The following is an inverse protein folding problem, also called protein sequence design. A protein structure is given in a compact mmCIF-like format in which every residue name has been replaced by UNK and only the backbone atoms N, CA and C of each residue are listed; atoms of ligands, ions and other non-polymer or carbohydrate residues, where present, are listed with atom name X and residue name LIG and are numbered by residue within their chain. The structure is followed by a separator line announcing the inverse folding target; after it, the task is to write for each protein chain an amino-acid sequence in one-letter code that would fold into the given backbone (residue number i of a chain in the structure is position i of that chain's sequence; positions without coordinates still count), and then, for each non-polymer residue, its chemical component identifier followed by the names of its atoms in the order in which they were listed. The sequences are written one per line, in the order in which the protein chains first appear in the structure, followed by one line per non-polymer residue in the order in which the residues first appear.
data_IF_391796502376
#
_entry.id   IF_391796502376
#
_cell.length_a   1.000
_cell.length_b   1.000
_cell.length_c   1.000
_cell.angle_alpha   90.00
_cell.angle_beta   90.00
_cell.angle_gamma   90.00
#
_symmetry.space_group_name_H-M   'P 1'
#
loop_
_entity.id
_entity.type
_entity.pdbx_description
1 polymer ?
#
# COMPACT_ATOMS: atom_id res chain seq x y z
N UNK A 1 -3.46 10.79 8.96
CA UNK A 1 -3.45 10.11 10.06
C UNK A 1 -2.93 10.83 11.01
N UNK A 2 -3.18 10.79 12.06
CA UNK A 2 -2.52 11.19 13.24
C UNK A 2 -1.80 10.54 14.23
N UNK A 3 -0.81 11.03 15.05
CA UNK A 3 -0.17 10.67 15.69
C UNK A 3 -0.42 9.56 16.52
N UNK A 4 -1.48 9.59 16.88
CA UNK A 4 -2.26 8.77 17.88
C UNK A 4 -2.77 7.16 16.98
N UNK A 5 -3.17 7.65 16.04
CA UNK A 5 -3.50 6.49 14.99
C UNK A 5 -2.26 5.71 15.12
N UNK A 6 -1.29 6.33 14.32
CA UNK A 6 -0.42 5.84 13.81
C UNK A 6 0.21 5.01 14.68
N UNK A 7 0.41 4.88 16.32
CA UNK A 7 0.57 4.23 17.43
C UNK A 7 -0.56 3.06 17.88
N UNK A 8 -1.61 3.71 17.39
CA UNK A 8 -2.88 2.35 17.61
C UNK A 8 -2.43 1.22 16.44
N UNK A 9 -2.21 1.66 15.77
CA UNK A 9 -2.31 0.92 14.40
C UNK A 9 -1.03 -0.04 14.68
N UNK A 10 0.56 0.70 14.77
CA UNK A 10 1.24 -0.03 15.43
C UNK A 10 0.95 -0.91 16.36
N UNK A 11 0.69 -0.70 17.47
CA UNK A 11 0.76 -1.24 18.58
C UNK A 11 -0.38 -2.69 18.57
N UNK A 12 -1.68 -2.90 17.75
CA UNK A 12 -2.30 -3.34 17.29
C UNK A 12 -1.88 -4.27 16.37
N UNK A 13 -0.43 -4.39 15.56
CA UNK A 13 -0.52 -5.30 14.77
C UNK A 13 0.86 -5.94 15.29
N UNK A 14 1.50 -5.23 16.06
CA UNK A 14 2.60 -5.76 16.94
C UNK A 14 2.68 -6.79 17.84
N UNK A 15 1.50 -8.03 17.59
CA UNK A 15 1.96 -9.08 18.48
C UNK A 15 2.67 -10.39 18.55
N UNK A 16 4.13 -9.77 18.29
CA UNK A 16 4.95 -10.68 17.61
C UNK A 16 6.37 -10.30 18.70
N UNK A 17 7.48 -10.75 19.00
CA UNK A 17 8.37 -11.10 19.22
C UNK A 17 9.08 -9.84 19.50
N UNK A 18 9.17 -9.81 17.75
CA UNK A 18 9.84 -9.03 17.32
C UNK A 18 9.02 -8.24 15.95
N UNK A 19 8.78 -6.66 15.66
CA UNK A 19 8.00 -6.62 14.93
C UNK A 19 9.10 -5.36 14.33
N UNK A 20 8.87 -5.83 12.64
CA UNK A 20 10.05 -4.92 11.68
C UNK A 20 8.88 -3.52 10.72
N UNK A 21 9.27 -2.49 10.86
CA UNK A 21 8.74 -1.47 10.25
C UNK A 21 9.85 -1.36 9.13
N UNK A 22 9.07 -1.49 7.70
CA UNK A 22 10.09 -1.17 5.77
C UNK A 22 9.56 0.53 6.19
N UNK A 23 10.57 1.36 6.11
CA UNK A 23 10.59 2.35 5.07
C UNK A 23 10.95 2.37 4.13
N UNK A 24 9.58 2.46 3.20
CA UNK A 24 9.52 2.22 1.79
C UNK A 24 10.59 3.66 0.82
N UNK A 25 10.78 4.87 1.05
CA UNK A 25 11.52 5.62 0.63
C UNK A 25 12.70 6.54 1.27
N UNK A 26 13.68 6.92 1.14
CA UNK A 26 14.54 7.38 1.59
C UNK A 26 14.29 8.14 2.93
N UNK A 27 15.14 7.38 4.41
CA UNK A 27 15.09 7.92 5.59
C UNK A 27 14.34 9.38 6.22
N UNK A 28 14.49 10.49 5.28
CA UNK A 28 13.89 11.67 5.80
C UNK A 28 13.15 12.20 4.37
N UNK A 29 12.61 10.84 3.72
CA UNK A 29 11.79 11.12 2.64
C UNK A 29 10.43 11.06 3.08
N UNK A 30 9.51 12.31 2.76
CA UNK A 30 7.76 12.17 3.48
C UNK A 30 7.14 13.16 2.33
N UNK A 31 6.30 13.58 2.85
CA UNK A 31 5.31 14.58 2.05
C UNK A 31 5.75 15.55 1.53
N UNK A 32 7.23 16.56 1.97
CA UNK A 32 7.62 17.54 1.37
C UNK A 32 9.07 17.47 1.61
N UNK A 33 9.65 18.41 0.80
CA UNK A 33 11.54 18.27 0.90
C UNK A 33 11.74 19.15 2.48
N UNK A 34 10.77 19.95 2.81
CA UNK A 34 11.01 21.28 4.10
C UNK A 34 11.03 20.50 5.38
N UNK A 35 10.27 19.20 5.39
CA UNK A 35 9.54 18.60 6.81
C UNK A 35 9.77 17.36 6.61
N UNK A 36 10.02 16.62 8.00
CA UNK A 36 10.04 15.44 7.75
C UNK A 36 8.66 14.39 7.99
N UNK A 37 7.53 15.47 8.27
CA UNK A 37 6.17 14.63 7.95
C UNK A 37 5.53 13.75 6.92
N UNK A 38 5.21 12.37 7.47
CA UNK A 38 5.22 11.04 6.98
C UNK A 38 6.74 10.81 6.33
N UNK A 39 7.58 10.81 6.61
CA UNK A 39 8.81 10.01 6.22
C UNK A 39 9.09 8.81 7.67
N UNK A 40 9.91 8.10 6.65
CA UNK A 40 10.45 6.90 7.77
C UNK A 40 10.73 7.30 9.20
N UNK A 41 11.62 8.28 8.94
CA UNK A 41 12.34 9.30 10.63
C UNK A 41 10.94 9.64 11.34
N UNK A 42 10.17 10.12 10.46
CA UNK A 42 9.08 10.29 11.70
C UNK A 42 7.97 9.38 12.15
N UNK A 43 7.80 8.82 11.57
CA UNK A 43 7.66 7.50 11.94
C UNK A 43 8.42 6.00 13.26
N UNK A 44 9.45 6.57 12.75
CA UNK A 44 10.82 6.15 13.71
C UNK A 44 10.69 6.99 15.26
N UNK A 45 10.40 8.07 15.04
CA UNK A 45 10.92 9.18 16.07
C UNK A 45 9.13 8.94 17.12
N UNK A 46 8.14 9.24 16.23
CA UNK A 46 6.94 8.89 17.01
C UNK A 46 6.81 7.26 17.66
N UNK A 47 6.93 6.57 17.15
CA UNK A 47 7.58 5.04 17.45
C UNK A 47 8.60 5.07 18.55
N UNK A 48 9.34 6.21 18.43
CA UNK A 48 10.92 5.79 19.25
C UNK A 48 11.56 4.39 19.08
N UNK A 49 11.31 3.95 18.07
CA UNK A 49 11.87 2.57 17.46
C UNK A 49 13.24 3.20 17.10
N UNK A 50 13.96 2.19 17.27
CA UNK A 50 15.62 2.58 17.22
C UNK A 50 15.52 2.21 15.34
N UNK A 51 16.16 2.47 14.61
CA UNK A 51 16.71 2.32 12.81
C UNK A 51 17.90 1.56 12.68
N UNK A 52 17.62 0.23 11.83
CA UNK A 52 18.81 0.04 10.98
C UNK A 52 19.01 0.57 9.60
N UNK A 53 19.76 1.19 9.36
CA UNK A 53 20.12 2.22 7.98
C UNK A 53 20.96 0.81 7.36
N UNK A 54 20.42 0.98 6.08
CA UNK A 54 21.11 -0.08 5.03
C UNK A 54 21.53 1.41 4.12
N UNK A 55 22.91 1.47 3.72
CA UNK A 55 23.71 1.63 3.05
C UNK A 55 24.04 1.09 1.76
N UNK A 56 23.80 1.58 0.92
CA UNK A 56 24.48 1.29 -0.81
C UNK A 56 25.50 1.58 -0.82
N UNK A 57 26.54 0.40 -0.32
CA UNK A 57 27.95 0.75 -0.74
C UNK A 57 28.55 0.46 -2.35
N UNK A 58 27.69 0.38 -2.88
CA UNK A 58 28.41 0.50 -4.56
C UNK A 58 29.60 1.60 -5.12
N UNK A 59 30.06 1.55 -5.47
CA UNK A 59 31.01 2.84 -5.70
C UNK A 59 31.65 3.60 -4.71
N UNK A 60 31.52 3.33 -3.77
CA UNK A 60 32.06 4.21 -2.59
C UNK A 60 32.47 3.38 -1.66
N UNK A 61 33.41 4.27 -0.92
CA UNK A 61 34.44 3.32 0.08
C UNK A 61 34.32 4.82 1.17
N UNK A 62 35.00 5.61 1.66
CA UNK A 62 35.56 6.70 2.48
C UNK A 62 33.91 7.43 2.46
N UNK A 63 33.70 8.10 1.74
CA UNK A 63 32.59 8.68 1.14
C UNK A 63 31.40 8.48 1.95
N UNK A 64 31.03 6.64 2.11
CA UNK A 64 30.05 6.40 2.79
C UNK A 64 29.70 6.60 4.54
N UNK A 65 31.04 7.03 5.36
CA UNK A 65 30.97 7.22 6.17
C UNK A 65 30.25 8.95 6.44
N UNK A 66 30.41 10.05 5.49
CA UNK A 66 30.08 10.98 5.16
C UNK A 66 28.64 10.77 5.15
N UNK A 67 28.12 10.07 4.05
CA UNK A 67 26.33 9.48 4.07
C UNK A 67 25.81 9.10 5.61
N UNK A 68 26.58 8.04 5.94
CA UNK A 68 26.08 7.66 7.61
C UNK A 68 25.87 9.06 8.39
N UNK A 69 26.87 9.33 8.57
CA UNK A 69 27.08 10.65 9.55
C UNK A 69 26.01 11.66 9.43
N UNK A 70 25.65 12.22 8.03
CA UNK A 70 24.65 12.85 7.17
C UNK A 70 23.17 12.39 7.82
N UNK A 71 22.86 10.95 7.76
CA UNK A 71 21.62 10.26 8.44
C UNK A 71 21.36 10.71 9.43
N UNK A 72 22.58 10.07 10.56
CA UNK A 72 23.11 10.25 11.84
C UNK A 72 22.13 12.10 12.42
N UNK A 73 22.91 12.97 11.85
CA UNK A 73 23.00 14.02 12.66
C UNK A 73 22.46 15.44 11.49
N UNK A 74 21.98 14.66 10.29
CA UNK A 74 20.82 15.78 9.97
C UNK A 74 19.65 15.97 10.66
N UNK A 75 18.82 15.20 11.88
CA UNK A 75 17.86 15.48 12.84
C UNK A 75 18.71 14.99 14.25
N UNK A 76 17.82 15.70 15.25
CA UNK A 76 18.49 15.10 16.54
C UNK A 76 17.65 14.41 16.84
N UNK A 77 16.55 13.85 16.47
CA UNK A 77 15.92 12.56 17.29
C UNK A 77 16.11 11.21 16.29
N UNK A 78 16.94 11.72 15.46
CA UNK A 78 17.54 10.35 14.53
C UNK A 78 17.62 9.21 15.70
N UNK A 79 17.55 7.96 15.85
CA UNK A 79 17.86 6.92 16.45
C UNK A 79 18.62 6.02 15.67
N UNK A 80 19.53 6.24 14.49
CA UNK A 80 20.45 5.11 14.00
C UNK A 80 21.15 4.54 14.48
N UNK A 81 21.05 2.94 15.50
CA UNK A 81 21.21 2.13 16.03
C UNK A 81 22.10 0.79 15.36
N UNK A 82 22.04 0.39 14.39
CA UNK A 82 22.84 -0.58 13.14
C UNK A 82 23.34 0.11 11.83
N UNK A 83 23.69 -0.40 11.53
CA UNK A 83 24.33 -0.30 10.00
C UNK A 83 24.48 -1.47 8.95
N UNK A 84 24.03 -1.68 8.45
CA UNK A 84 24.16 -2.63 7.10
C UNK A 84 24.66 -1.99 5.89
N UNK A 85 25.58 -2.40 5.57
CA UNK A 85 26.28 -2.19 3.93
C UNK A 85 25.98 -2.74 3.06
N UNK A 86 25.31 -2.89 1.83
CA UNK A 86 24.69 -3.09 1.00
C UNK A 86 25.75 -3.19 -0.67
N UNK A 87 25.39 -4.11 -1.09
CA UNK A 87 26.34 -4.47 -2.60
C UNK A 87 27.93 -3.99 -2.27
N UNK A 88 28.38 -4.57 -1.48
CA UNK A 88 30.09 -4.54 -1.05
C UNK A 88 30.43 -5.51 -2.10
N UNK A 89 31.44 -5.25 -2.98
CA UNK A 89 32.07 -5.21 -4.22
C UNK A 89 33.17 -6.49 -3.73
N UNK A 90 34.22 -6.35 -2.78
CA UNK A 90 34.64 -7.54 -2.33
C UNK A 90 35.36 -7.33 -0.68
N UNK A 91 36.28 -8.18 -0.32
CA UNK A 91 36.65 -8.17 1.00
C UNK A 91 37.58 -6.28 1.35
N UNK A 92 38.63 -6.48 0.42
CA UNK A 92 38.90 -5.10 0.01
C UNK A 92 38.36 -3.91 0.30
N UNK A 93 36.70 -3.91 -0.09
CA UNK A 93 36.07 -2.84 -0.10
C UNK A 93 35.69 -3.25 0.88
N UNK A 94 35.08 -4.15 1.77
CA UNK A 94 34.15 -4.33 2.96
C UNK A 94 35.55 -3.55 4.12
N UNK A 95 36.78 -3.71 4.33
CA UNK A 95 37.76 -3.20 5.00
C UNK A 95 37.37 -2.00 4.81
N UNK A 96 37.84 -1.21 3.65
CA UNK A 96 37.61 0.10 3.65
C UNK A 96 36.35 0.82 3.94
N UNK A 97 35.27 0.33 3.79
CA UNK A 97 34.06 0.95 4.35
C UNK A 97 33.88 0.85 5.71
N UNK A 98 34.29 -0.67 6.65
CA UNK A 98 34.38 -1.02 7.80
C UNK A 98 35.26 0.16 8.39
N UNK A 99 36.55 0.40 8.24
CA UNK A 99 37.47 1.04 8.65
C UNK A 99 37.05 2.92 8.72
N UNK A 100 36.44 3.33 7.65
CA UNK A 100 35.28 4.25 7.49
C UNK A 100 34.54 4.82 8.36
N UNK A 101 33.67 4.18 8.84
CA UNK A 101 32.97 3.86 9.77
C UNK A 101 32.47 3.65 10.84
N UNK A 102 33.58 3.44 11.57
CA UNK A 102 34.53 2.86 13.19
C UNK A 102 34.53 4.55 13.79
N UNK A 103 34.84 5.84 13.24
CA UNK A 103 34.57 6.65 14.46
C UNK A 103 33.12 6.93 14.15
N UNK A 104 31.83 6.83 13.92
CA UNK A 104 30.56 6.75 14.42
C UNK A 104 30.47 6.22 15.22
N UNK A 105 31.31 5.34 16.05
CA UNK A 105 30.22 4.31 17.29
C UNK A 105 28.98 3.86 16.67
N UNK A 106 29.02 3.44 15.61
CA UNK A 106 27.51 2.54 15.04
C UNK A 106 27.80 1.21 14.72
N UNK A 107 27.19 0.32 15.38
CA UNK A 107 27.70 -0.70 14.76
C UNK A 107 27.36 -1.24 13.23
N UNK A 108 28.03 -1.82 12.32
CA UNK A 108 27.66 -2.31 11.01
C UNK A 108 27.36 -4.40 11.67
N UNK A 109 25.90 -4.42 11.65
CA UNK A 109 25.50 -5.01 11.69
C UNK A 109 24.92 -6.44 10.77
N UNK A 110 25.84 -5.88 9.20
CA UNK A 110 25.45 -6.64 7.93
C UNK A 110 26.32 -6.00 7.00
N UNK A 111 26.64 -6.99 6.55
CA UNK A 111 27.65 -6.66 5.13
C UNK A 111 27.52 -7.71 3.83
N UNK A 112 25.98 -7.17 3.17
CA UNK A 112 25.74 -8.02 2.12
C UNK A 112 26.78 -7.90 0.47
N UNK A 113 26.89 -8.67 0.21
CA UNK A 113 27.66 -8.83 -1.38
C UNK A 113 26.72 -8.22 -2.50
N UNK A 114 27.46 -7.69 -3.17
CA UNK A 114 26.64 -7.15 -5.08
C UNK A 114 25.62 -8.00 -4.97
N UNK A 115 25.79 -9.50 -5.22
CA UNK A 115 25.17 -10.96 -5.73
C UNK A 115 24.51 -11.19 -5.55
N UNK A 116 24.17 -11.42 -3.90
CA UNK A 116 23.96 -12.25 -2.98
C UNK A 116 22.07 -11.86 -3.29
N UNK A 117 21.77 -11.01 -4.24
CA UNK A 117 20.01 -10.37 -3.78
C UNK A 117 19.44 -10.60 -5.14
N UNK A 118 19.96 -10.81 -6.53
CA UNK A 118 18.77 -10.52 -7.30
C UNK A 118 18.17 -11.66 -7.52
N UNK A 119 17.39 -12.23 -7.13
CA UNK A 119 16.22 -13.55 -7.18
C UNK A 119 14.99 -12.85 -7.40
N UNK A 120 14.49 -11.57 -6.30
CA UNK A 120 13.70 -11.06 -6.66
C UNK A 120 13.62 -9.94 -7.73
N UNK A 121 12.76 -10.06 -9.01
CA UNK A 121 12.64 -9.26 -10.07
C UNK A 121 11.74 -7.73 -9.60
N UNK A 122 11.91 -6.92 -9.33
CA UNK A 122 10.84 -5.67 -8.58
C UNK A 122 10.57 -4.83 -10.06
N UNK A 123 9.38 -4.70 -9.81
CA UNK A 123 8.19 -4.13 -10.46
C UNK A 123 8.08 -2.66 -9.83
N UNK A 124 7.74 -1.72 -10.32
CA UNK A 124 6.94 -0.41 -9.69
C UNK A 124 7.18 -0.67 -8.22
N UNK A 125 8.40 0.61 -7.65
CA UNK A 125 9.02 0.53 -6.38
C UNK A 125 8.59 -0.50 -5.35
N UNK A 126 9.22 -1.74 -6.14
CA UNK A 126 9.52 -3.02 -5.40
C UNK A 126 8.20 -3.85 -5.01
N UNK A 127 7.06 -3.53 -5.47
CA UNK A 127 5.73 -4.25 -5.52
C UNK A 127 6.26 -5.63 -6.57
N UNK A 128 6.04 -6.61 -6.49
CA UNK A 128 6.07 -7.91 -7.31
C UNK A 128 4.45 -8.43 -7.31
N UNK A 129 3.51 -8.52 -8.44
CA UNK A 129 2.32 -8.85 -8.47
C UNK A 129 2.18 -10.70 -8.22
N UNK A 130 1.63 -11.28 -7.32
CA UNK A 130 1.52 -12.17 -6.63
C UNK A 130 0.75 -13.36 -7.13
N UNK A 131 1.50 -13.67 -8.47
CA UNK A 131 0.91 -14.49 -9.57
C UNK A 131 0.63 -15.59 -9.02
N UNK A 132 1.87 -16.34 -8.44
CA UNK A 132 2.00 -17.80 -7.45
C UNK A 132 2.48 -17.35 -6.06
N UNK A 133 1.87 -18.12 -5.22
CA UNK A 133 2.25 -17.45 -4.09
C UNK A 133 3.09 -18.53 -3.69
N UNK A 134 3.24 -19.91 -4.07
CA UNK A 134 4.08 -21.07 -4.02
C UNK A 134 5.44 -20.68 -4.65
N UNK A 135 5.82 -20.36 -5.90
CA UNK A 135 6.83 -19.66 -6.69
C UNK A 135 7.61 -18.45 -5.62
N UNK A 136 6.43 -17.58 -5.30
CA UNK A 136 7.08 -16.22 -4.28
C UNK A 136 7.89 -16.80 -2.74
N UNK A 137 7.07 -17.63 -2.57
CA UNK A 137 7.39 -18.19 -1.14
C UNK A 137 8.79 -18.97 -1.53
N UNK A 138 9.02 -19.87 -2.10
CA UNK A 138 10.51 -20.48 -2.84
C UNK A 138 11.51 -19.25 -3.25
N UNK A 139 11.09 -18.17 -3.55
CA UNK A 139 12.13 -17.22 -4.09
C UNK A 139 12.16 -16.85 -2.46
N UNK A 140 11.35 -16.30 -1.72
CA UNK A 140 11.72 -15.64 -0.66
C UNK A 140 13.04 -16.38 0.47
N UNK A 141 12.43 -17.65 0.24
CA UNK A 141 13.08 -18.43 0.83
C UNK A 141 14.95 -18.63 0.52
N UNK A 142 15.09 -18.87 -0.77
CA UNK A 142 16.04 -18.74 -0.82
C UNK A 142 16.83 -17.25 -0.73
N UNK A 143 16.26 -16.32 -0.75
CA UNK A 143 16.75 -15.25 -0.48
C UNK A 143 17.30 -14.53 1.05
N UNK A 144 16.19 -15.23 1.42
CA UNK A 144 16.82 -15.88 2.93
C UNK A 144 17.76 -15.85 3.60
N UNK A 145 18.40 -17.43 2.73
CA UNK A 145 19.41 -18.23 3.15
C UNK A 145 20.33 -17.41 2.69
N UNK A 146 19.93 -17.17 1.49
CA UNK A 146 21.09 -17.02 0.59
C UNK A 146 21.71 -15.08 1.44
N UNK A 147 20.93 -14.40 2.15
CA UNK A 147 21.27 -13.13 2.93
C UNK A 147 21.73 -13.36 4.04
N UNK A 148 21.18 -14.62 4.70
CA UNK A 148 21.06 -14.99 6.24
C UNK A 148 22.49 -14.90 6.88
N UNK A 149 23.38 -15.12 6.19
CA UNK A 149 24.80 -15.56 6.70
C UNK A 149 25.52 -13.91 6.68
N UNK A 150 25.04 -13.55 5.94
CA UNK A 150 25.65 -11.76 6.46
C UNK A 150 24.85 -10.56 7.49
N UNK A 151 24.25 -11.38 8.16
CA UNK A 151 23.74 -10.57 9.26
C UNK A 151 23.71 -11.02 10.08
N UNK A 152 23.99 -10.01 11.52
CA UNK A 152 24.04 -10.78 12.83
C UNK A 152 22.90 -9.97 13.39
N UNK A 153 22.43 -11.51 13.62
CA UNK A 153 20.93 -11.40 14.33
C UNK A 153 21.20 -11.52 16.05
N UNK A 154 21.91 -11.73 16.34
CA UNK A 154 22.49 -11.16 18.15
C UNK A 154 22.52 -9.76 18.19
N UNK A 155 23.04 -9.34 17.34
CA UNK A 155 23.33 -7.60 17.24
C UNK A 155 21.82 -7.28 17.17
N UNK A 156 20.99 -7.68 15.86
CA UNK A 156 19.89 -7.12 15.55
C UNK A 156 18.66 -7.39 16.54
N UNK A 157 18.97 -8.84 17.29
CA UNK A 157 17.95 -8.85 18.10
C UNK A 157 18.24 -7.81 19.92
N UNK A 158 19.91 -7.78 19.79
CA UNK A 158 20.10 -6.65 20.89
C UNK A 158 19.25 -5.13 20.66
N UNK A 159 19.07 -4.79 19.98
CA UNK A 159 19.06 -3.65 18.96
C UNK A 159 17.25 -3.70 19.40
N UNK A 160 16.33 -4.35 18.85
CA UNK A 160 15.13 -4.90 19.11
C UNK A 160 14.63 -4.47 20.10
N UNK A 161 15.48 -5.18 21.60
CA UNK A 161 15.28 -5.38 23.03
C UNK A 161 15.31 -4.10 23.59
N UNK A 162 15.74 -3.05 22.97
CA UNK A 162 16.15 -1.44 23.29
C UNK A 162 15.09 -0.92 22.97
N UNK A 163 13.82 -0.97 23.01
CA UNK A 163 12.78 0.24 22.76
C UNK A 163 12.16 0.13 24.14
N UNK A 164 11.31 1.25 24.15
CA UNK A 164 10.40 1.86 24.94
C UNK A 164 9.10 0.98 24.89
N UNK A 165 8.52 0.68 26.29
CA UNK A 165 6.92 0.30 26.08
C UNK A 165 6.08 0.98 25.59
N UNK A 166 5.25 0.87 24.14
CA UNK A 166 4.15 1.66 23.43
C UNK A 166 2.75 1.03 24.86
N UNK A 167 1.85 2.46 24.97
CA UNK A 167 0.73 2.61 25.51
C UNK A 167 -0.27 1.27 25.35
N UNK A 168 -0.78 0.09 26.01
CA UNK A 168 -1.47 -1.07 25.91
C UNK A 168 -2.50 -0.36 25.44
N UNK A 169 -3.37 -1.34 24.23
CA UNK A 169 -4.95 -0.74 23.47
C UNK A 169 -5.50 -1.35 23.88
N UNK A 170 -6.74 -1.24 24.42
CA UNK A 170 -7.87 -1.85 24.77
C UNK A 170 -8.35 -2.59 23.54
N UNK A 171 -8.75 -3.61 23.47
CA UNK A 171 -9.36 -4.97 22.32
C UNK A 171 -10.50 -3.81 21.91
N UNK A 172 -10.64 -3.74 20.70
CA UNK A 172 -12.01 -3.17 20.29
C UNK A 172 -13.08 -4.42 19.87
N UNK A 173 -14.09 -4.18 20.73
CA UNK A 173 -15.45 -4.77 20.50
C UNK A 173 -15.82 -5.01 18.55
N UNK A 174 -16.39 -6.07 18.65
CA UNK A 174 -16.67 -6.87 17.29
C UNK A 174 -18.58 -6.37 17.76
N UNK A 175 -18.87 -5.68 16.11
CA UNK A 175 -19.79 -5.67 16.12
C UNK A 175 -20.70 -7.15 15.80
N UNK A 176 -22.35 -7.02 16.15
CA UNK A 176 -22.79 -8.41 15.29
C UNK A 176 -22.84 -8.19 13.95
N UNK A 177 -22.40 -9.33 13.21
CA UNK A 177 -22.51 -9.25 11.94
C UNK A 177 -24.21 -9.19 11.48
N UNK A 178 -24.39 -8.43 10.44
CA UNK A 178 -25.62 -8.02 9.98
C UNK A 178 -25.30 -8.06 8.43
N UNK A 179 -23.98 -7.59 7.88
CA UNK A 179 -23.96 -6.80 6.81
C UNK A 179 -22.85 -8.06 5.77
N UNK A 180 -23.12 -8.39 4.34
CA UNK A 180 -22.48 -9.23 3.58
C UNK A 180 -21.29 -8.44 2.98
N UNK A 181 -19.81 -8.38 3.07
CA UNK A 181 -19.24 -7.64 1.59
C UNK A 181 -18.49 -8.72 1.20
N UNK A 182 -18.73 -8.52 0.17
CA UNK A 182 -17.75 -9.87 -1.12
C UNK A 182 -16.80 -8.45 -1.76
N UNK A 183 -15.18 -9.21 -1.28
CA UNK A 183 -14.49 -8.52 -1.50
C UNK A 183 -13.52 -9.40 -2.39
N UNK A 184 -13.28 -8.55 -3.83
CA UNK A 184 -12.29 -9.31 -4.95
C UNK A 184 -10.82 -9.72 -4.28
N UNK A 185 -10.40 -11.02 -4.66
CA UNK A 185 -9.10 -11.00 -3.90
C UNK A 185 -8.67 -12.48 -4.67
N UNK A 186 -7.60 -11.71 -5.50
CA UNK A 186 -7.13 -12.87 -6.65
C UNK A 186 -5.66 -12.10 -7.06
N UNK A 187 -4.50 -12.66 -7.97
CA UNK A 187 -3.96 -11.69 -8.24
C UNK A 187 -4.08 -10.60 -9.09
N UNK A 188 -5.53 -9.91 -9.84
CA UNK A 188 -5.71 -8.65 -9.58
C UNK A 188 -5.95 -7.59 -8.94
N UNK A 189 -6.49 -8.59 -8.37
CA UNK A 189 -6.92 -7.62 -6.61
C UNK A 189 -6.16 -7.61 -5.57
N UNK A 190 -5.60 -7.38 -5.13
CA UNK A 190 -4.30 -8.27 -4.09
C UNK A 190 -3.50 -7.08 -2.95
N UNK A 191 -4.36 -5.52 -3.84
CA UNK A 191 -3.53 -4.54 -2.65
C UNK A 191 -4.84 -3.82 -2.16
N UNK A 192 -4.94 -4.30 -0.66
CA UNK A 192 -6.06 -4.23 0.33
C UNK A 192 -4.93 -3.70 1.63
N UNK A 193 -5.38 -2.48 2.36
CA UNK A 193 -5.00 -1.98 3.78
C UNK A 193 -5.75 -3.07 4.49
N UNK A 194 -4.92 -4.56 5.34
CA UNK A 194 -5.78 -5.55 6.78
C UNK A 194 -6.19 -5.02 7.19
N UNK A 195 -6.18 -3.39 7.32
CA UNK A 195 -6.71 -2.74 8.46
C UNK A 195 -8.12 -2.39 8.10
N UNK A 196 -8.21 -2.28 6.65
CA UNK A 196 -9.86 -1.70 6.10
C UNK A 196 -10.77 -3.63 6.20
N UNK A 197 -10.12 -4.19 6.28
CA UNK A 197 -10.83 -5.64 6.61
C UNK A 197 -11.17 -5.76 7.63
N UNK A 198 -10.45 -5.46 8.65
CA UNK A 198 -10.78 -5.37 9.70
C UNK A 198 -11.60 -4.55 10.75
N UNK A 199 -11.22 -3.39 9.86
CA UNK A 199 -12.40 -2.33 10.60
C UNK A 199 -13.87 -2.92 9.76
N UNK A 200 -13.78 -3.07 8.26
CA UNK A 200 -15.32 -3.65 8.60
C UNK A 200 -15.65 -4.86 9.13
N UNK A 201 -15.06 -5.60 9.30
CA UNK A 201 -15.10 -6.71 10.33
C UNK A 201 -16.01 -6.44 11.50
N UNK A 202 -15.12 -5.69 12.27
CA UNK A 202 -15.77 -4.99 13.52
C UNK A 202 -16.70 -4.03 13.14
N UNK A 203 -17.13 -3.50 12.36
CA UNK A 203 -18.46 -2.49 12.34
C UNK A 203 -19.43 -4.04 12.01
N UNK A 204 -19.48 -5.02 12.25
CA UNK A 204 -20.16 -6.03 11.87
C UNK A 204 -20.36 -6.40 10.31
N UNK A 205 -19.49 -6.70 9.27
CA UNK A 205 -19.26 -7.15 8.13
C UNK A 205 -19.25 -8.50 8.39
N UNK A 206 -19.80 -9.55 7.69
CA UNK A 206 -19.55 -11.01 6.81
C UNK A 206 -18.74 -10.70 5.18
N UNK A 207 -17.51 -11.30 5.92
CA UNK A 207 -16.62 -11.04 4.87
C UNK A 207 -16.77 -12.30 3.67
N UNK A 208 -17.09 -11.96 2.51
CA UNK A 208 -16.65 -13.06 1.76
C UNK A 208 -16.30 -13.02 0.24
N UNK A 209 -14.82 -13.59 0.20
CA UNK A 209 -13.84 -13.50 -0.78
C UNK A 209 -14.85 -14.00 -2.52
N UNK A 210 -13.88 -13.85 -3.06
CA UNK A 210 -14.25 -14.16 -5.25
C UNK A 210 -13.36 -13.56 -5.62
N UNK A 211 -13.12 -14.17 -6.72
CA UNK A 211 -12.00 -13.81 -7.86
C UNK A 211 -12.30 -13.58 -8.78
N UNK A 212 -12.40 -12.31 -9.67
CA UNK A 212 -12.87 -11.51 -10.72
C UNK A 212 -12.08 -12.66 -12.25
N UNK A 213 -11.01 -13.64 -11.60
CA UNK A 213 -10.59 -13.85 -12.80
C UNK A 213 -10.50 -15.24 -13.07
N UNK A 214 -11.43 -16.03 -11.76
CA UNK A 214 -11.75 -17.34 -11.60
C UNK A 214 -13.04 -17.83 -11.27
N UNK A 215 -13.64 -17.10 -10.75
CA UNK A 215 -15.04 -17.16 -10.33
C UNK A 215 -16.43 -16.91 -11.51
N UNK A 216 -17.81 -17.59 -11.67
CA UNK A 216 -18.76 -16.93 -12.59
C UNK A 216 -19.02 -16.31 -12.04
N UNK A 217 -19.46 -15.86 -10.54
CA UNK A 217 -20.16 -14.56 -10.88
C UNK A 217 -19.63 -14.04 -9.15
N UNK A 218 -20.25 -13.25 -8.20
CA UNK A 218 -20.24 -12.51 -7.24
C UNK A 218 -21.14 -13.30 -5.98
N UNK A 219 -20.26 -13.80 -4.98
CA UNK A 219 -21.53 -14.55 -3.87
C UNK A 219 -22.71 -13.32 -3.93
N UNK A 220 -23.31 -14.07 -3.36
CA UNK A 220 -24.34 -13.07 -2.62
C UNK A 220 -24.49 -12.32 -1.42
N UNK A 221 -24.20 -11.14 -1.49
CA UNK A 221 -23.84 -10.26 -0.52
C UNK A 221 -24.33 -8.67 -0.54
N UNK A 222 -23.98 -7.87 0.23
CA UNK A 222 -24.95 -6.37 0.18
C UNK A 222 -24.16 -5.06 -0.43
N UNK A 223 -22.90 -5.52 -0.44
CA UNK A 223 -21.75 -4.87 -0.97
C UNK A 223 -20.57 -5.38 -1.51
N UNK A 224 -20.13 -4.97 -2.47
CA UNK A 224 -18.88 -5.27 -3.19
C UNK A 224 -17.75 -3.98 -2.77
N UNK A 225 -16.54 -5.04 -2.32
CA UNK A 225 -15.55 -4.02 -2.48
C UNK A 225 -14.44 -4.75 -3.62
N UNK A 226 -14.24 -3.78 -4.32
CA UNK A 226 -12.69 -4.18 -5.23
C UNK A 226 -11.53 -3.06 -5.13
N UNK A 227 -10.82 -3.45 -4.40
CA UNK A 227 -9.50 -3.07 -4.12
C UNK A 227 -8.39 -2.24 -5.32
N UNK A 228 -7.47 -2.18 -5.06
CA UNK A 228 -6.06 -1.77 -5.72
C UNK A 228 -5.97 -3.29 -6.18
N UNK A 229 -5.17 -3.05 -7.39
CA UNK A 229 -3.56 -4.44 -8.11
C UNK A 229 -3.79 -4.24 -9.37
N UNK A 230 -3.28 -5.23 -10.41
CA UNK A 230 -2.46 -5.01 -11.35
C UNK A 230 -3.59 -5.40 -12.67
N UNK A 231 -4.15 -5.04 -12.77
CA UNK A 231 -5.72 -5.57 -13.29
C UNK A 231 -5.37 -5.83 -15.13
N UNK A 232 -4.45 -4.24 -15.16
CA UNK A 232 -3.91 -4.51 -16.47
C UNK A 232 -2.68 -5.82 -17.35
N UNK A 233 -2.34 -6.22 -16.23
CA UNK A 233 -1.06 -7.67 -16.45
C UNK A 233 -2.40 -8.78 -16.43
N UNK A 234 -2.99 -8.63 -16.10
CA UNK A 234 -3.91 -9.90 -16.44
C UNK A 234 -5.54 -9.54 -17.06
N UNK A 235 -5.49 -8.16 -17.77
CA UNK A 235 -6.12 -8.17 -18.44
C UNK A 235 -7.01 -8.75 -19.68
N UNK A 236 -6.20 -10.31 -20.21
CA UNK A 236 -7.01 -10.86 -20.99
C UNK A 236 -7.47 -11.75 -20.45
N UNK A 237 -7.19 -12.23 -19.15
CA UNK A 237 -7.75 -13.37 -18.23
C UNK A 237 -9.42 -12.60 -17.58
N UNK A 238 -9.30 -11.20 -17.15
CA UNK A 238 -10.43 -10.18 -16.59
C UNK A 238 -11.27 -10.34 -17.85
N UNK A 239 -11.18 -9.93 -19.59
CA UNK A 239 -11.37 -9.61 -19.79
C UNK A 239 -12.42 -10.78 -20.76
N UNK A 240 -11.53 -12.33 -20.38
CA UNK A 240 -12.55 -13.51 -21.21
C UNK A 240 -13.99 -13.33 -20.06
N UNK A 241 -13.48 -13.35 -18.51
CA UNK A 241 -14.60 -13.89 -18.40
C UNK A 241 -16.10 -12.68 -17.83
N UNK A 242 -17.25 -12.94 -18.76
CA UNK A 242 -17.80 -12.55 -19.31
C UNK A 242 -18.89 -12.30 -18.37
N UNK A 243 -19.22 -13.60 -17.37
CA UNK A 243 -19.81 -13.46 -16.68
C UNK A 243 -20.00 -13.45 -15.47
N UNK A 244 -18.58 -13.08 -14.67
CA UNK A 244 -18.32 -12.42 -13.59
C UNK A 244 -18.46 -10.90 -14.13
N UNK A 245 -17.91 -10.65 -15.40
CA UNK A 245 -18.05 -8.74 -15.87
C UNK A 245 -19.79 -8.60 -15.22
N UNK A 246 -20.74 -8.87 -16.07
CA UNK A 246 -22.29 -8.80 -16.55
C UNK A 246 -22.60 -9.04 -14.82
N UNK A 247 -22.32 -10.26 -13.93
CA UNK A 247 -22.60 -10.66 -12.72
C UNK A 247 -22.46 -8.83 -12.21
N UNK A 248 -21.48 -8.75 -11.80
CA UNK A 248 -20.54 -7.48 -11.16
C UNK A 248 -21.78 -5.64 -11.45
N UNK A 249 -21.82 -6.33 -13.24
CA UNK A 249 -22.53 -5.01 -13.66
C UNK A 249 -24.09 -5.16 -13.03
N UNK A 250 -24.66 -6.11 -13.12
CA UNK A 250 -26.21 -6.48 -12.94
C UNK A 250 -26.19 -5.62 -11.40
N UNK A 251 -25.26 -6.18 -10.56
CA UNK A 251 -25.19 -6.01 -9.14
C UNK A 251 -25.49 -4.55 -9.09
N UNK A 252 -24.60 -3.62 -9.93
CA UNK A 252 -24.95 -2.47 -9.06
C UNK A 252 -26.19 -1.71 -10.36
N UNK A 253 -26.15 -2.10 -10.89
CA UNK A 253 -27.24 -2.11 -11.89
C UNK A 253 -29.10 -2.21 -10.79
N UNK A 254 -28.80 -3.76 -9.96
CA UNK A 254 -29.53 -3.44 -8.90
C UNK A 254 -29.66 -2.44 -7.31
N UNK A 255 -28.76 -2.02 -7.62
CA UNK A 255 -28.78 -1.45 -6.12
C UNK A 255 -27.40 -2.25 -5.25
N UNK A 256 -27.04 -2.91 -5.83
CA UNK A 256 -26.02 -3.47 -4.58
C UNK A 256 -24.50 -2.28 -4.32
N UNK A 257 -24.47 -2.04 -3.59
CA UNK A 257 -23.44 -0.85 -3.10
C UNK A 257 -22.07 -2.28 -3.39
N UNK A 258 -20.92 -0.80 -4.30
CA UNK A 258 -20.01 -0.94 -4.56
C UNK A 258 -18.88 0.50 -4.64
N UNK A 259 -17.85 -0.12 -3.59
CA UNK A 259 -16.87 0.70 -3.37
C UNK A 259 -15.40 -0.09 -4.12
N UNK A 260 -14.52 0.93 -4.83
CA UNK A 260 -13.74 0.74 -5.49
C UNK A 260 -12.47 1.66 -5.74
N UNK A 261 -11.62 0.67 -5.52
CA UNK A 261 -10.02 1.78 -5.58
C UNK A 261 -9.08 1.27 -6.52
N UNK A 262 -8.42 2.37 -7.41
CA UNK A 262 -7.40 2.55 -8.40
C UNK A 262 -7.39 1.10 -9.43
N UNK A 263 -7.21 0.01 -8.71
CA UNK A 263 -7.09 -1.35 -10.01
C UNK A 263 -8.52 -1.47 -10.20
N UNK A 264 -9.43 -1.34 -9.03
CA UNK A 264 -10.86 -1.95 -9.13
C UNK A 264 -11.78 -0.76 -9.97
N UNK A 265 -11.41 0.53 -9.87
CA UNK A 265 -11.68 2.10 -10.47
C UNK A 265 -11.64 1.35 -12.32
N UNK A 266 -10.16 1.34 -12.57
CA UNK A 266 -9.80 0.51 -13.91
C UNK A 266 -10.82 -0.57 -14.28
N UNK A 267 -10.79 -1.54 -13.00
CA UNK A 267 -11.89 -2.85 -13.52
C UNK A 267 -13.15 -2.30 -14.14
N UNK A 268 -13.90 -1.40 -13.60
CA UNK A 268 -15.05 -0.23 -13.77
C UNK A 268 -15.90 0.20 -15.17
N UNK A 269 -14.07 0.73 -15.62
CA UNK A 269 -14.53 1.24 -16.78
C UNK A 269 -14.98 0.19 -17.83
N UNK A 270 -14.65 1.21 -19.09
CA UNK A 270 -15.34 0.38 -20.61
C UNK A 270 -14.21 -0.86 -20.61
N UNK A 271 -12.68 -0.53 -20.35
CA UNK A 271 -11.52 -0.83 -20.92
C UNK A 271 -10.39 -0.57 -20.54
N UNK A 272 -9.42 -1.73 -20.53
CA UNK A 272 -7.92 -0.89 -20.28
C UNK A 272 -7.23 -1.48 -21.71
N UNK A 273 -6.23 -0.11 -21.57
CA UNK A 273 -5.76 0.07 -23.22
C UNK A 273 -4.22 -0.20 -22.06
N UNK A 274 -3.22 -1.61 -22.58
CA UNK A 274 -1.73 -2.00 -22.07
C UNK A 274 -1.12 -2.70 -22.96
N UNK A 275 0.27 -2.19 -23.28
CA UNK A 275 0.90 -2.70 -24.27
C UNK A 275 -0.04 -2.73 -25.48
N UNK A 276 -0.06 -1.98 -26.13
CA UNK A 276 -0.82 -1.43 -27.72
C UNK A 276 -2.42 -2.69 -27.63
N UNK A 277 -2.54 -3.22 -26.52
CA UNK A 277 -4.06 -4.00 -26.51
C UNK A 277 -5.20 -3.52 -25.77
N UNK A 278 -6.19 -4.10 -26.26
CA UNK A 278 -7.47 -2.82 -25.61
C UNK A 278 -8.17 -4.11 -24.62
N UNK A 279 -8.33 -4.22 -23.79
CA UNK A 279 -9.00 -5.65 -22.84
C UNK A 279 -10.16 -4.70 -22.29
N UNK A 280 -11.40 -5.69 -23.10
CA UNK A 280 -13.04 -5.04 -22.51
C UNK A 280 -13.27 -5.46 -20.99
N UNK A 281 -13.58 -4.41 -19.96
CA UNK A 281 -13.78 -4.86 -18.73
C UNK A 281 -15.59 -4.75 -18.75
N UNK A 282 -15.95 -3.89 -17.60
CA UNK A 282 -17.05 -4.35 -17.19
C UNK A 282 -18.12 -3.37 -17.84
N UNK A 283 -17.42 -2.09 -17.89
CA UNK A 283 -18.16 -1.18 -18.76
C UNK A 283 -19.55 -0.54 -17.76
N UNK A 284 -19.12 -0.21 -16.58
CA UNK A 284 -20.23 0.31 -15.67
C UNK A 284 -20.32 1.62 -16.01
N UNK A 285 -18.87 1.98 -15.62
CA UNK A 285 -18.29 3.71 -15.83
C UNK A 285 -17.87 3.64 -17.36
N UNK A 286 -18.85 4.95 -18.17
CA UNK A 286 -18.81 4.81 -19.76
C UNK A 286 -17.48 6.06 -19.94
N UNK A 287 -15.94 5.12 -19.28
CA UNK A 287 -14.86 5.58 -19.55
C UNK A 287 -13.08 4.69 -19.72
N UNK A 288 -12.55 5.14 -20.27
CA UNK A 288 -11.53 4.18 -20.64
C UNK A 288 -10.15 4.34 -20.18
N UNK A 289 -9.46 3.26 -19.52
CA UNK A 289 -8.51 3.47 -18.52
C UNK A 289 -7.38 3.21 -19.76
N UNK A 290 -6.48 4.01 -19.47
CA UNK A 290 -4.83 3.73 -20.80
C UNK A 290 -3.86 3.64 -19.53
N UNK A 291 -2.99 2.85 -19.99
CA UNK A 291 -1.86 2.70 -19.29
C UNK A 291 -0.81 3.75 -19.52
N UNK A 292 0.06 4.32 -18.58
CA UNK A 292 1.09 5.22 -18.78
C UNK A 292 2.42 4.64 -18.40
N UNK A 293 3.36 5.16 -18.90
CA UNK A 293 5.14 5.47 -18.46
C UNK A 293 5.38 6.21 -17.06
N UNK A 294 4.40 7.19 -16.80
CA UNK A 294 4.35 8.02 -15.90
C UNK A 294 3.54 7.84 -14.38
N UNK A 295 4.36 7.54 -13.82
CA UNK A 295 3.90 7.32 -12.55
C UNK A 295 3.50 8.68 -11.68
N UNK A 296 2.05 8.62 -11.04
CA UNK A 296 1.02 9.38 -9.92
C UNK A 296 1.58 9.07 -8.54
N UNK A 297 2.13 9.71 -7.73
CA UNK A 297 2.33 9.20 -6.29
C UNK A 297 2.31 10.33 -5.52
N UNK A 298 1.45 10.48 -4.93
CA UNK A 298 0.91 11.57 -4.46
C UNK A 298 0.47 11.24 -2.50
N UNK A 299 0.54 11.90 -1.44
CA UNK A 299 -0.90 12.48 -0.46
C UNK A 299 -1.68 13.00 -0.77
N UNK A 300 -2.50 12.71 -0.99
CA UNK A 300 -3.73 13.29 -1.16
C UNK A 300 -4.47 13.70 -0.37
N UNK A 301 -5.16 15.34 -0.13
CA UNK A 301 -5.91 15.95 0.91
C UNK A 301 -7.08 16.53 -0.16
N UNK A 302 -8.70 15.77 0.43
CA UNK A 302 -9.82 16.32 -0.47
C UNK A 302 -10.75 16.79 0.13
N UNK A 303 -11.78 16.69 -0.20
CA UNK A 303 -13.27 17.03 0.29
C UNK A 303 -14.46 15.67 -0.34
N UNK A 304 -15.24 14.74 0.37
CA UNK A 304 -16.46 14.51 -0.04
C UNK A 304 -17.40 15.50 -0.20
N UNK A 305 -18.00 15.75 -1.49
CA UNK A 305 -18.84 17.05 -1.89
C UNK A 305 -20.05 16.49 -1.38
N UNK A 306 -20.78 14.88 -1.62
CA UNK A 306 -21.65 14.89 -1.66
C UNK A 306 -22.13 13.38 -0.42
N UNK A 307 -23.25 12.99 -0.43
CA UNK A 307 -23.74 11.55 0.33
C UNK A 307 -23.54 10.45 -0.47
N UNK A 308 -22.55 9.67 -0.03
CA UNK A 308 -22.51 8.56 -0.89
C UNK A 308 -22.00 7.18 -0.09
N UNK A 309 -21.96 6.18 -0.51
CA UNK A 309 -21.34 4.90 0.12
C UNK A 309 -21.15 4.88 1.19
N UNK A 310 -20.26 5.94 1.05
CA UNK A 310 -18.66 5.96 2.31
C UNK A 310 -18.72 6.75 3.70
N UNK A 311 -19.34 8.05 2.76
CA UNK A 311 -19.91 8.86 3.67
C UNK A 311 -20.58 10.28 3.85
N UNK A 312 -20.82 11.05 4.24
CA UNK A 312 -21.85 12.40 3.98
C UNK A 312 -20.31 13.48 3.61
N UNK A 313 -20.62 14.67 3.17
CA UNK A 313 -19.64 15.26 3.00
C UNK A 313 -18.58 15.87 3.76
N UNK A 314 -17.49 15.66 3.83
CA UNK A 314 -16.13 15.78 4.78
C UNK A 314 -14.99 15.49 4.08
N UNK A 315 -14.10 16.51 4.82
CA UNK A 315 -12.54 16.09 4.68
C UNK A 315 -12.28 15.02 4.66
N UNK A 316 -11.52 14.56 3.85
CA UNK A 316 -10.26 13.29 4.59
C UNK A 316 -8.84 13.18 3.70
N UNK A 317 -8.24 12.71 4.01
CA UNK A 317 -6.76 12.18 3.65
C UNK A 317 -6.64 10.92 2.70
N UNK A 318 -6.00 10.69 2.13
CA UNK A 318 -5.68 9.17 1.09
C UNK A 318 -4.07 9.11 0.51
N UNK A 319 -4.03 8.11 -0.03
CA UNK A 319 -2.88 8.49 -1.35
C UNK A 319 -3.22 8.18 -2.07
N UNK A 320 -2.79 8.72 -3.24
CA UNK A 320 -2.61 7.67 -4.91
C UNK A 320 -1.72 7.12 -5.78
N UNK A 321 -1.75 6.10 -5.88
CA UNK A 321 -0.68 5.30 -6.61
C UNK A 321 -0.87 4.40 -8.19
N UNK A 322 -0.51 5.18 -8.94
CA UNK A 322 -1.07 4.50 -10.32
C UNK A 322 -0.11 4.98 -11.48
N UNK A 323 -0.20 4.03 -12.30
CA UNK A 323 0.58 4.44 -13.92
C UNK A 323 -0.39 4.74 -15.27
N UNK A 324 -2.15 5.24 -14.36
CA UNK A 324 -2.81 4.72 -15.99
C UNK A 324 -3.26 6.60 -15.29
N UNK A 325 -4.02 6.58 -16.53
CA UNK A 325 -5.33 7.61 -16.77
C UNK A 325 -6.47 7.42 -17.37
N UNK A 326 -7.78 8.29 -16.62
CA UNK A 326 -9.18 7.36 -17.46
C UNK A 326 -8.86 8.44 -18.14
N UNK A 327 -9.73 8.07 -19.64
CA UNK A 327 -9.81 9.11 -21.03
C UNK A 327 -11.15 9.07 -21.49
N UNK A 328 -11.69 9.50 -22.13
CA UNK A 328 -13.19 9.59 -22.79
C UNK A 328 -14.00 10.03 -21.68
N UNK A 329 -13.73 10.81 -20.90
CA UNK A 329 -14.89 10.51 -19.67
C UNK A 329 -15.89 11.92 -20.22
N UNK A 330 -17.19 11.23 -20.14
CA UNK A 330 -18.30 11.93 -20.33
C UNK A 330 -18.37 13.28 -19.43
N UNK A 331 -19.22 14.06 -20.26
CA UNK A 331 -19.09 15.74 -20.00
C UNK A 331 -20.14 15.37 -17.96
N UNK A 332 -21.30 14.93 -18.49
CA UNK A 332 -22.12 14.48 -17.27
C UNK A 332 -22.03 13.26 -16.33
N UNK A 333 -20.45 13.23 -16.34
CA UNK A 333 -19.82 12.02 -15.39
C UNK A 333 -19.83 13.13 -13.44
N UNK A 334 -20.39 12.27 -12.61
CA UNK A 334 -20.82 12.77 -11.76
C UNK A 334 -19.38 12.28 -10.87
N UNK A 335 -18.21 13.41 -9.86
CA UNK A 335 -17.75 12.77 -9.12
C UNK A 335 -17.79 13.73 -7.53
N UNK A 336 -17.93 12.65 -7.06
CA UNK A 336 -17.90 12.87 -5.65
C UNK A 336 -16.58 13.62 -4.68
N UNK A 337 -14.97 13.81 -5.14
CA UNK A 337 -14.17 14.29 -4.67
C UNK A 337 -13.60 15.17 -5.07
N UNK A 338 -13.65 16.26 -4.04
CA UNK A 338 -12.23 17.32 -4.88
C UNK A 338 -11.18 17.40 -4.30
N UNK A 339 -9.95 17.50 -4.71
CA UNK A 339 -8.28 17.07 -4.29
C UNK A 339 -8.08 18.75 -4.53
N UNK A 340 -7.91 19.36 -2.97
CA UNK A 340 -6.86 20.18 -2.62
C UNK A 340 -5.19 19.86 -3.66
N UNK A 341 -5.04 18.25 -2.73
CA UNK A 341 -3.51 17.51 -3.09
C UNK A 341 -3.77 16.67 -3.63
N UNK A 342 -3.12 16.04 -4.53
CA UNK A 342 -3.42 14.93 -5.60
C UNK A 342 -3.88 15.71 -6.79
N UNK A 343 -3.97 14.31 -7.95
CA UNK A 343 -4.07 14.75 -9.26
C UNK A 343 -5.61 14.02 -9.40
N UNK A 344 -6.03 12.60 -8.91
CA UNK A 344 -6.99 12.43 -9.08
C UNK A 344 -7.51 11.84 -10.57
N UNK A 345 -8.86 11.30 -11.16
CA UNK A 345 -9.30 11.13 -12.24
C UNK A 345 -8.85 12.13 -13.20
N UNK A 346 -9.57 12.91 -12.75
CA UNK A 346 -9.45 14.82 -14.07
C UNK A 346 -9.11 16.25 -13.15
N UNK A 347 -8.76 16.63 -13.74
CA UNK A 347 -8.90 18.22 -12.81
C UNK A 347 -8.75 18.51 -11.40
N UNK A 348 -8.20 17.36 -10.51
CA UNK A 348 -8.44 17.20 -9.04
C UNK A 348 -9.88 16.81 -8.64
N UNK A 349 -10.55 16.07 -9.73
CA UNK A 349 -11.25 15.28 -9.07
C UNK A 349 -11.22 14.21 -9.30
N UNK A 350 -12.05 12.90 -8.64
CA UNK A 350 -11.92 12.00 -8.22
C UNK A 350 -13.10 10.98 -7.71
N UNK A 351 -13.25 9.98 -7.32
CA UNK A 351 -14.52 9.13 -6.82
C UNK A 351 -15.94 9.07 -8.15
N UNK A 352 -15.55 8.46 -9.25
CA UNK A 352 -16.39 8.24 -10.26
C UNK A 352 -17.52 8.03 -9.27
N UNK A 353 -19.38 7.99 -9.65
CA UNK A 353 -19.91 7.98 -8.98
C UNK A 353 -21.42 7.49 -10.29
N UNK A 354 -22.26 6.13 -10.02
CA UNK A 354 -23.03 5.57 -10.75
C UNK A 354 -23.54 4.61 -10.05
N UNK A 355 -25.29 4.75 -9.72
CA UNK A 355 -25.83 3.83 -8.90
C UNK A 355 -25.24 3.82 -7.39
N UNK A 356 -25.14 2.61 -6.80
CA UNK A 356 -25.02 3.12 -5.60
C UNK A 356 -23.39 2.92 -5.36
N UNK A 357 -22.37 3.19 -6.57
CA UNK A 357 -21.18 2.79 -6.81
C UNK A 357 -20.13 3.90 -6.51
N UNK A 358 -19.07 4.14 -5.64
CA UNK A 358 -18.08 4.53 -5.44
C UNK A 358 -17.14 4.13 -6.14
N UNK A 359 -15.88 4.91 -7.00
CA UNK A 359 -14.46 4.59 -7.82
C UNK A 359 -13.94 5.22 -7.69
N UNK A 360 -12.63 5.24 -7.26
CA UNK A 360 -11.77 6.66 -7.25
C UNK A 360 -9.78 5.95 -7.31
N UNK A 361 -9.27 6.96 -7.75
CA UNK A 361 -7.67 6.72 -7.60
C UNK A 361 -7.49 6.61 -5.89
N UNK A 362 -7.91 7.34 -5.32
CA UNK A 362 -7.19 7.61 -3.73
C UNK A 362 -8.07 6.02 -3.20
N UNK A 363 -6.99 5.76 -1.97
CA UNK A 363 -6.57 4.48 -1.22
C UNK A 363 -7.16 5.19 -0.19
N UNK A 364 -8.15 4.83 0.68
CA UNK A 364 -8.85 5.69 1.98
C UNK A 364 -8.65 4.52 3.01
N UNK A 365 -8.13 4.96 4.50
CA UNK A 365 -7.91 4.20 5.51
C UNK A 365 -8.97 4.16 5.90
N UNK A 366 -9.86 3.13 5.87
CA UNK A 366 -11.40 3.12 6.65
C UNK A 366 -11.61 3.34 8.21
N UNK A 367 -10.68 3.09 8.86
CA UNK A 367 -10.93 3.89 10.41
C UNK A 367 -10.70 5.06 10.61
N UNK A 368 -10.29 6.22 9.56
CA UNK A 368 -10.54 7.30 9.35
C UNK A 368 -11.54 7.73 9.13
N UNK A 369 -12.14 8.50 9.65
CA UNK A 369 -13.44 9.38 9.42
C UNK A 369 -14.63 8.40 9.15
N UNK A 370 -14.52 7.38 9.69
CA UNK A 370 -15.73 6.27 10.09
C UNK A 370 -16.09 5.56 8.88
N UNK A 371 -14.87 5.68 7.75
CA UNK A 371 -16.00 5.26 6.37
C UNK A 371 -16.06 3.30 6.47
N UNK A 372 -15.50 2.31 7.34
CA UNK A 372 -16.06 1.26 7.28
C UNK A 372 -17.27 1.11 7.86
N UNK A 373 -17.93 2.05 9.10
CA UNK A 373 -19.14 2.23 9.64
C UNK A 373 -20.31 2.68 8.61
N UNK A 374 -19.90 3.38 7.90
CA UNK A 374 -20.63 4.26 7.13
C UNK A 374 -20.87 3.18 5.77
N UNK A 375 -19.57 2.14 5.49
CA UNK A 375 -20.29 1.46 4.20
C UNK A 375 -20.76 0.57 4.50
N UNK A 376 -20.72 0.05 6.01
CA UNK A 376 -21.97 -0.70 6.72
C UNK A 376 -23.17 -0.33 7.10
N UNK A 377 -23.37 0.59 7.46
CA UNK A 377 -25.09 1.29 7.40
C UNK A 377 -25.79 1.47 6.07
N UNK A 378 -24.53 1.93 5.36
CA UNK A 378 -25.46 2.01 3.90
C UNK A 378 -25.41 1.07 2.86
N UNK A 379 -24.92 -0.09 2.73
CA UNK A 379 -24.53 -1.09 2.22
C UNK A 379 -26.45 -1.86 2.49
N UNK A 380 -27.04 -1.99 3.75
CA UNK A 380 -28.29 -2.80 4.71
C UNK A 380 -29.81 -1.99 4.29
N UNK A 381 -29.27 -1.16 3.71
CA UNK A 381 -31.02 -0.22 3.24
C UNK A 381 -31.08 -0.44 2.08
#
# INVERSE_FOLDING_TARGET
MGKNELVKIFVKNSNSDISIIEGVMGYYDGFDGKTNHASTHHVAALLKAPVILILDASKTSRSIAATALGFTKFHKNSRISGIILNKIGSKKHETLCRHALENLNIPIIGVIPKNSGNILESRHLGLIPVTDQKELQKKLNQVSKNIGDYLDFEKIIKICKNVNHLPKIKPQKFKKAKTSVAIALDSSFNFYYHDNIEALRREGARIKFFSPISDKKIPNCDCIYIGGGFPEILGKRLSQNNTMKKSIKQAAENGTSIYAECGGLMYLTKSIKYQNKKYKMIGLFDAETEMTKKMTLNYTDGRITSYCLISSPRNFHAHEFHYSKIINIPKDTKFLYDLNIGEGISSKKDGFSEYNVVASYCHLYFDSAKFASNIIKNSGT
#
